data_IF_924523932619
#
_entry.id   IF_924523932619
#
_cell.length_a   1.000
_cell.length_b   1.000
_cell.length_c   1.000
_cell.angle_alpha   90.00
_cell.angle_beta   90.00
_cell.angle_gamma   90.00
#
_symmetry.space_group_name_H-M   'P 1'
#
loop_
_entity.id
_entity.type
_entity.pdbx_description
1 polymer ?
#
# COMPACT_ATOMS: atom_id res chain seq x y z
N UNK A 1 -28.22 67.92 -20.75
CA UNK A 1 -27.47 66.94 -21.16
C UNK A 1 -26.65 67.40 -20.13
N UNK A 2 -26.64 66.64 -19.28
CA UNK A 2 -25.75 66.43 -17.47
C UNK A 2 -24.33 65.70 -18.00
N UNK A 3 -23.26 66.15 -17.40
CA UNK A 3 -22.09 64.77 -17.54
C UNK A 3 -21.89 64.19 -16.21
N UNK A 4 -22.41 62.83 -16.76
CA UNK A 4 -22.01 62.08 -15.57
C UNK A 4 -20.33 61.63 -15.16
N UNK A 5 -20.36 62.84 -14.03
CA UNK A 5 -18.90 62.54 -13.23
C UNK A 5 -18.39 60.87 -13.11
N UNK A 6 -18.09 60.44 -13.66
CA UNK A 6 -17.37 58.97 -13.61
C UNK A 6 -16.35 59.15 -12.12
N UNK A 7 -16.88 58.83 -10.84
CA UNK A 7 -15.78 58.73 -9.83
C UNK A 7 -15.19 57.80 -9.79
N UNK A 8 -13.66 57.85 -10.22
CA UNK A 8 -12.97 56.32 -10.16
C UNK A 8 -13.23 56.06 -8.86
N UNK A 9 -12.41 57.16 -7.77
CA UNK A 9 -12.46 56.30 -7.04
C UNK A 9 -13.56 55.64 -5.70
N UNK A 10 -14.78 55.61 -6.32
CA UNK A 10 -16.32 55.18 -5.83
C UNK A 10 -15.84 53.63 -6.54
N UNK A 11 -15.05 53.54 -7.94
CA UNK A 11 -15.00 51.77 -8.33
C UNK A 11 -13.80 51.23 -8.13
N UNK A 12 -12.64 52.03 -7.56
CA UNK A 12 -11.50 51.55 -6.71
C UNK A 12 -11.86 51.01 -5.50
N UNK A 13 -12.57 51.78 -5.22
CA UNK A 13 -13.11 51.76 -3.30
C UNK A 13 -13.90 50.15 -3.57
N UNK A 14 -15.06 50.01 -4.62
CA UNK A 14 -15.65 48.69 -4.61
C UNK A 14 -15.01 47.63 -4.94
N UNK A 15 -14.07 47.57 -6.09
CA UNK A 15 -12.70 47.14 -6.12
C UNK A 15 -12.06 45.99 -4.89
N UNK A 16 -11.65 47.01 -4.05
CA UNK A 16 -11.12 46.61 -2.79
C UNK A 16 -11.16 46.26 -2.01
N UNK A 17 -13.03 46.44 -2.01
CA UNK A 17 -14.02 45.79 -0.62
C UNK A 17 -14.58 44.59 -1.20
N UNK A 18 -14.40 44.35 -2.61
CA UNK A 18 -14.55 42.84 -3.25
C UNK A 18 -13.03 41.84 -2.95
N UNK A 19 -12.25 42.46 -3.11
CA UNK A 19 -10.92 42.16 -2.94
C UNK A 19 -10.69 41.69 -1.28
N UNK A 20 -11.04 42.35 -1.07
CA UNK A 20 -11.45 42.31 0.82
C UNK A 20 -12.29 41.10 1.11
N UNK A 21 -13.52 40.66 0.80
CA UNK A 21 -13.99 40.16 0.94
C UNK A 21 -13.53 38.80 0.26
N UNK A 22 -13.16 38.47 -0.79
CA UNK A 22 -12.49 37.47 -1.33
C UNK A 22 -11.55 36.79 -0.66
N UNK A 23 -9.80 37.67 -0.50
CA UNK A 23 -9.22 37.44 0.82
C UNK A 23 -9.87 36.91 2.27
N UNK A 24 -11.07 37.99 2.37
CA UNK A 24 -11.51 37.20 3.99
C UNK A 24 -12.17 35.84 4.02
N UNK A 25 -12.86 35.83 2.97
CA UNK A 25 -13.87 34.40 2.19
C UNK A 25 -13.07 33.38 2.45
N UNK A 26 -11.66 33.82 1.06
CA UNK A 26 -11.04 32.39 0.92
C UNK A 26 -9.82 32.05 2.20
N UNK A 27 -10.28 33.11 3.32
CA UNK A 27 -9.09 33.22 4.54
C UNK A 27 -10.02 31.90 5.25
N UNK A 28 -11.25 32.46 5.51
CA UNK A 28 -12.10 31.83 6.42
C UNK A 28 -12.93 30.11 5.42
N UNK A 29 -13.02 30.37 4.43
CA UNK A 29 -12.77 28.71 3.53
C UNK A 29 -12.06 28.14 3.83
N UNK A 30 -10.47 28.89 3.95
CA UNK A 30 -9.08 27.98 4.05
C UNK A 30 -9.51 27.71 5.85
N UNK A 31 -9.78 28.22 6.70
CA UNK A 31 -10.12 28.35 8.22
C UNK A 31 -11.33 27.17 8.20
N UNK A 32 -12.39 27.23 7.96
CA UNK A 32 -13.86 26.74 7.91
C UNK A 32 -13.85 25.23 7.13
N UNK A 33 -13.23 25.29 6.09
CA UNK A 33 -13.53 24.35 5.14
C UNK A 33 -11.94 23.80 4.91
N UNK A 34 -10.87 24.28 5.73
CA UNK A 34 -9.74 23.70 5.75
C UNK A 34 -9.82 22.68 7.28
N UNK A 35 -9.35 21.34 6.71
CA UNK A 35 -9.33 20.12 7.59
C UNK A 35 -10.44 19.94 8.24
N UNK A 36 -11.74 20.42 7.86
CA UNK A 36 -12.78 20.26 8.86
C UNK A 36 -13.07 20.33 10.62
N UNK A 37 -13.60 19.91 10.64
CA UNK A 37 -13.59 19.98 12.83
C UNK A 37 -11.83 18.90 13.31
N UNK A 38 -11.40 18.82 12.49
CA UNK A 38 -9.81 18.15 12.57
C UNK A 38 -9.00 19.30 13.14
N UNK A 39 -8.00 18.66 13.55
CA UNK A 39 -6.93 19.42 14.42
C UNK A 39 -6.33 19.61 13.42
N UNK A 40 -5.49 20.99 13.66
CA UNK A 40 -4.59 21.45 12.37
C UNK A 40 -3.06 19.84 12.42
N UNK A 41 -2.92 20.06 10.90
CA UNK A 41 -1.66 19.14 11.11
C UNK A 41 -0.39 20.22 11.73
N UNK A 42 0.13 18.38 12.45
CA UNK A 42 1.42 19.24 13.66
C UNK A 42 2.47 19.70 12.73
N UNK A 43 3.16 20.65 12.83
CA UNK A 43 4.50 21.04 11.93
C UNK A 43 5.24 20.32 11.62
N UNK A 44 5.82 20.37 10.17
CA UNK A 44 6.54 19.27 9.41
C UNK A 44 7.96 19.31 10.80
N UNK A 45 9.03 17.99 10.47
CA UNK A 45 10.09 18.01 11.09
C UNK A 45 10.90 18.79 9.76
N UNK A 46 11.94 19.45 10.22
CA UNK A 46 12.73 20.35 9.44
C UNK A 46 14.24 19.22 9.17
N UNK A 47 14.58 19.10 8.26
CA UNK A 47 15.63 18.29 8.15
C UNK A 47 16.17 18.63 6.47
N UNK A 48 17.83 18.80 6.51
CA UNK A 48 18.77 18.81 5.45
C UNK A 48 19.05 16.89 5.21
N UNK A 49 19.19 17.17 4.05
CA UNK A 49 19.22 16.24 3.37
C UNK A 49 20.93 16.35 2.01
N UNK A 50 21.69 15.65 3.00
CA UNK A 50 23.26 15.90 2.65
C UNK A 50 24.20 15.06 2.11
N UNK A 51 23.52 14.11 2.20
CA UNK A 51 24.58 12.51 2.26
C UNK A 51 23.26 11.97 0.62
N UNK A 52 24.16 11.15 -0.33
CA UNK A 52 23.60 10.25 -1.15
C UNK A 52 23.76 8.98 -0.62
N UNK A 53 22.65 7.91 -0.57
CA UNK A 53 22.62 6.80 -0.19
C UNK A 53 23.85 5.95 -1.10
N UNK A 54 25.25 5.66 -0.73
CA UNK A 54 25.82 4.95 -1.21
C UNK A 54 25.51 3.10 -1.12
N UNK A 55 25.04 2.61 -2.34
CA UNK A 55 24.57 1.13 -2.64
C UNK A 55 25.89 0.42 -1.86
N UNK A 56 25.45 -0.41 -0.79
CA UNK A 56 26.10 -1.29 -0.34
C UNK A 56 25.90 -3.26 -0.48
N UNK A 57 26.63 -3.91 -0.47
CA UNK A 57 26.80 -5.34 -1.22
C UNK A 57 25.65 -5.67 0.27
N UNK A 58 24.81 -6.30 -0.45
CA UNK A 58 23.65 -7.40 0.25
C UNK A 58 24.31 -7.92 1.30
N UNK A 59 23.78 -8.20 2.39
CA UNK A 59 24.49 -8.86 3.47
C UNK A 59 24.08 -10.35 2.67
N UNK A 60 25.55 -11.14 2.98
CA UNK A 60 25.06 -12.75 2.76
C UNK A 60 23.98 -13.04 3.14
N UNK A 61 23.14 -13.39 2.50
CA UNK A 61 22.00 -14.51 3.06
C UNK A 61 22.44 -15.78 2.69
N UNK A 62 22.01 -16.42 3.61
CA UNK A 62 22.68 -18.12 3.64
C UNK A 62 22.25 -18.48 2.77
N UNK A 63 23.12 -18.79 1.76
CA UNK A 63 22.15 -19.76 0.49
C UNK A 63 21.38 -20.88 0.74
N UNK A 64 20.42 -21.41 0.29
CA UNK A 64 19.47 -22.57 0.99
C UNK A 64 21.05 -23.54 0.43
N UNK A 65 20.71 -24.32 1.49
CA UNK A 65 21.31 -25.72 1.70
C UNK A 65 20.41 -26.32 0.37
N UNK A 66 21.43 -26.91 -0.53
CA UNK A 66 20.81 -27.12 -2.28
C UNK A 66 20.74 -28.58 -1.29
N UNK A 67 19.31 -28.99 -0.64
CA UNK A 67 18.86 -30.35 0.03
C UNK A 67 18.60 -30.87 -1.25
N UNK A 68 19.97 -31.98 -1.20
CA UNK A 68 20.38 -33.12 -2.20
C UNK A 68 19.04 -33.55 -2.64
N UNK A 69 18.14 -33.36 -3.95
CA UNK A 69 17.27 -34.49 -4.49
C UNK A 69 17.63 -35.96 -4.33
N UNK A 70 17.14 -36.32 -3.47
CA UNK A 70 17.17 -37.93 -3.47
C UNK A 70 16.44 -38.17 -4.90
N UNK A 71 17.47 -38.95 -5.65
CA UNK A 71 16.97 -39.12 -7.21
C UNK A 71 16.40 -40.39 -6.50
N UNK A 72 15.14 -40.70 -6.98
CA UNK A 72 14.65 -42.55 -6.78
C UNK A 72 14.50 -42.85 -8.15
N UNK A 73 15.23 -44.08 -7.99
CA UNK A 73 15.64 -44.76 -9.11
C UNK A 73 14.55 -44.96 -10.42
N UNK A 74 15.16 -44.40 -11.34
CA UNK A 74 14.61 -44.59 -12.68
C UNK A 74 14.17 -46.11 -12.86
N UNK A 75 13.06 -46.62 -12.91
CA UNK A 75 12.81 -47.81 -12.92
C UNK A 75 13.30 -48.06 -14.75
N UNK A 76 13.83 -48.86 -14.89
CA UNK A 76 13.93 -48.80 -16.55
C UNK A 76 12.67 -49.34 -17.40
N UNK A 77 12.16 -49.04 -18.16
CA UNK A 77 11.68 -49.93 -19.25
C UNK A 77 12.05 -50.15 -20.56
N UNK A 78 12.12 -51.74 -20.42
CA UNK A 78 13.13 -52.57 -21.77
C UNK A 78 12.50 -52.09 -23.13
N UNK A 79 13.26 -52.05 -23.78
CA UNK A 79 12.86 -51.61 -25.27
C UNK A 79 12.76 -53.09 -26.26
N UNK A 80 11.50 -53.10 -26.87
CA UNK A 80 11.03 -54.05 -27.46
C UNK A 80 11.09 -53.25 -28.65
N UNK A 81 11.83 -54.09 -29.80
CA UNK A 81 11.87 -53.62 -31.46
C UNK A 81 11.75 -54.74 -31.81
N UNK A 82 10.83 -54.34 -32.95
CA UNK A 82 10.39 -54.91 -34.85
C UNK A 82 9.94 -56.03 -34.83
N UNK A 83 8.86 -56.39 -35.77
CA UNK A 83 8.74 -56.86 -36.83
C UNK A 83 7.93 -56.44 -37.72
N UNK A 84 8.22 -56.56 -39.02
CA UNK A 84 7.46 -56.55 -40.18
C UNK A 84 5.77 -56.57 -40.50
N UNK A 85 6.03 -55.91 -41.49
CA UNK A 85 4.48 -55.95 -42.66
C UNK A 85 3.99 -57.05 -43.34
N UNK A 86 3.05 -57.32 -44.09
CA UNK A 86 2.80 -56.83 -45.46
C UNK A 86 1.73 -56.15 -46.26
N UNK A 87 2.76 -55.45 -47.34
CA UNK A 87 1.10 -54.62 -48.21
C UNK A 87 0.25 -55.93 -49.26
N UNK A 88 -1.12 -55.35 -49.14
CA UNK A 88 -1.65 -55.85 -50.48
C UNK A 88 -2.52 -54.71 -51.22
N UNK A 89 -2.98 -54.41 -51.87
CA UNK A 89 -3.46 -53.40 -52.80
C UNK A 89 -5.28 -54.18 -52.90
N UNK A 90 -5.78 -53.61 -53.36
CA UNK A 90 -6.74 -53.33 -54.36
C UNK A 90 -8.39 -53.43 -53.93
N UNK A 91 -8.53 -51.96 -54.76
CA UNK A 91 -9.91 -51.94 -55.82
C UNK A 91 -11.38 -51.69 -54.76
N UNK A 92 -11.69 -50.60 -55.44
CA UNK A 92 -13.58 -50.13 -55.37
C UNK A 92 -14.77 -51.07 -56.03
N UNK A 93 -15.83 -50.99 -56.03
CA UNK A 93 -16.38 -49.92 -56.50
C UNK A 93 -17.92 -49.02 -56.32
N UNK A 94 -18.18 -47.76 -57.11
CA UNK A 94 -19.47 -47.16 -56.95
C UNK A 94 -21.12 -47.36 -56.42
N UNK A 95 -21.44 -46.49 -55.87
CA UNK A 95 -22.73 -45.83 -56.26
C UNK A 95 -23.52 -47.12 -54.88
N UNK A 96 -24.69 -46.00 -54.85
CA UNK A 96 -26.08 -44.91 -55.08
C UNK A 96 -26.96 -44.02 -54.23
N UNK A 97 -27.20 -43.18 -54.48
CA UNK A 97 -27.60 -42.09 -54.23
C UNK A 97 -29.00 -41.91 -53.21
N UNK A 98 -28.77 -40.81 -52.47
CA UNK A 98 -30.03 -40.37 -52.08
C UNK A 98 -30.31 -38.90 -51.69
N UNK A 99 -30.67 -37.79 -51.86
CA UNK A 99 -31.03 -36.54 -51.48
C UNK A 99 -32.60 -36.17 -51.38
N UNK A 100 -32.90 -34.93 -51.22
CA UNK A 100 -32.42 -33.97 -49.98
C UNK A 100 -33.45 -33.75 -49.46
N UNK A 101 -33.19 -32.81 -48.41
CA UNK A 101 -34.53 -32.34 -46.82
C UNK A 101 -33.73 -30.67 -47.37
N UNK A 102 -34.13 -29.73 -47.15
CA UNK A 102 -34.00 -27.96 -47.12
C UNK A 102 -34.27 -27.81 -45.55
N UNK A 103 -33.47 -26.76 -45.09
CA UNK A 103 -34.11 -25.06 -44.31
C UNK A 103 -32.87 -24.41 -44.22
N UNK A 104 -33.19 -23.42 -44.43
CA UNK A 104 -32.15 -22.60 -44.35
C UNK A 104 -33.09 -21.17 -43.08
N UNK A 105 -32.37 -20.03 -43.13
CA UNK A 105 -32.00 -19.62 -41.52
C UNK A 105 -33.05 -18.68 -40.88
N UNK A 106 -32.94 -18.36 -39.54
CA UNK A 106 -32.60 -16.63 -40.01
C UNK A 106 -31.63 -15.97 -38.96
N UNK A 107 -31.35 -14.82 -39.35
CA UNK A 107 -30.19 -13.11 -39.52
C UNK A 107 -30.82 -12.92 -37.50
N UNK A 108 -29.66 -12.23 -37.71
CA UNK A 108 -29.71 -10.71 -36.91
C UNK A 108 -29.77 -10.89 -35.53
N UNK A 109 -28.69 -10.43 -34.35
CA UNK A 109 -28.65 -8.84 -34.34
C UNK A 109 -27.23 -8.54 -33.52
N UNK A 110 -26.68 -7.78 -34.43
CA UNK A 110 -25.10 -7.12 -33.32
C UNK A 110 -25.60 -5.47 -33.26
N UNK A 111 -25.79 -5.86 -31.58
CA UNK A 111 -26.17 -4.90 -30.82
C UNK A 111 -24.34 -3.73 -30.57
N UNK A 112 -24.94 -2.48 -31.08
CA UNK A 112 -23.72 -1.90 -30.77
C UNK A 112 -23.96 -1.07 -29.76
N UNK A 113 -22.80 -0.56 -28.81
CA UNK A 113 -22.62 0.14 -27.90
C UNK A 113 -22.89 1.14 -27.37
N UNK A 114 -23.86 1.57 -26.80
CA UNK A 114 -24.27 2.94 -26.59
C UNK A 114 -23.09 3.94 -25.81
N UNK A 115 -23.60 4.94 -25.89
CA UNK A 115 -22.29 6.36 -26.20
C UNK A 115 -21.81 6.14 -24.32
N UNK A 116 -21.01 5.89 -24.16
CA UNK A 116 -20.11 5.96 -22.32
C UNK A 116 -19.66 6.99 -22.10
N UNK A 117 -20.97 7.83 -20.85
CA UNK A 117 -20.46 9.19 -20.29
C UNK A 117 -19.53 8.79 -19.33
N UNK A 118 -18.66 10.20 -19.03
CA UNK A 118 -17.42 10.00 -18.77
C UNK A 118 -17.01 9.76 -17.55
N UNK A 119 -16.41 8.91 -16.93
CA UNK A 119 -15.78 7.68 -15.89
C UNK A 119 -14.96 8.30 -15.31
N UNK A 120 -14.67 8.77 -14.42
CA UNK A 120 -13.76 9.78 -13.17
C UNK A 120 -12.68 8.78 -12.87
N UNK A 121 -11.96 9.63 -12.86
CA UNK A 121 -10.38 9.07 -12.45
C UNK A 121 -9.82 9.05 -11.27
N UNK A 122 -9.74 7.82 -10.55
CA UNK A 122 -9.70 7.75 -9.07
C UNK A 122 -9.59 6.02 -8.59
N UNK A 123 -8.09 5.63 -8.69
CA UNK A 123 -7.15 4.37 -7.74
C UNK A 123 -6.32 3.46 -8.72
N UNK A 124 -5.17 3.04 -8.63
CA UNK A 124 -4.12 3.33 -7.85
C UNK A 124 -2.73 3.42 -7.95
N UNK A 125 -2.47 4.64 -7.43
CA UNK A 125 -1.07 5.24 -7.40
C UNK A 125 0.02 5.06 -6.01
N UNK A 126 -1.16 5.44 -5.01
CA UNK A 126 -1.72 6.36 -4.07
C UNK A 126 -2.28 7.29 -4.69
N UNK A 127 -3.87 6.13 -5.55
CA UNK A 127 -5.19 6.82 -5.72
C UNK A 127 -5.75 6.03 -5.26
N UNK A 128 -6.78 6.93 -4.35
CA UNK A 128 -7.66 7.78 -5.01
C UNK A 128 -9.13 7.01 -5.28
N UNK A 129 -10.16 6.79 -4.22
CA UNK A 129 -11.52 7.10 -3.94
C UNK A 129 -12.35 6.53 -2.82
N UNK A 130 -11.95 7.62 -1.59
CA UNK A 130 -13.09 7.87 -0.78
C UNK A 130 -14.73 7.80 -1.56
N UNK A 131 -15.78 6.95 -1.46
CA UNK A 131 -17.04 6.91 -0.88
C UNK A 131 -17.71 8.23 -1.85
N UNK A 132 -18.85 8.20 -2.01
CA UNK A 132 -20.45 7.36 -1.40
C UNK A 132 -21.64 7.30 -2.30
N UNK A 133 -22.24 6.05 -1.61
CA UNK A 133 -23.72 5.89 -1.77
C UNK A 133 -24.52 6.33 -0.54
N UNK A 134 -25.80 6.74 -0.77
CA UNK A 134 -26.77 7.21 -0.01
C UNK A 134 -27.54 6.07 0.89
N UNK A 135 -27.86 6.19 2.49
CA UNK A 135 -28.50 4.84 3.16
C UNK A 135 -29.71 4.46 2.41
N UNK A 136 -30.36 3.47 2.38
CA UNK A 136 -31.66 2.87 2.29
C UNK A 136 -32.13 2.47 3.92
N UNK A 137 -33.45 2.61 4.34
CA UNK A 137 -33.48 3.00 5.57
C UNK A 137 -33.78 1.28 6.20
N UNK A 138 -33.43 1.68 7.57
CA UNK A 138 -33.67 0.38 8.16
C UNK A 138 -34.59 0.78 9.78
N UNK A 139 -36.00 0.14 9.87
CA UNK A 139 -36.72 1.00 10.99
C UNK A 139 -36.28 -0.19 11.99
N UNK A 140 -37.19 -0.44 13.24
CA UNK A 140 -35.98 0.07 14.62
C UNK A 140 -36.60 -1.42 15.10
N UNK A 141 -35.87 -1.77 15.87
CA UNK A 141 -36.24 -3.46 16.28
C UNK A 141 -35.94 -3.11 17.81
N UNK A 142 -36.91 -3.43 18.47
CA UNK A 142 -37.04 -2.99 20.32
C UNK A 142 -36.37 -3.59 21.28
N UNK A 143 -35.87 -2.86 22.69
CA UNK A 143 -35.23 -3.27 23.46
C UNK A 143 -36.54 -4.35 24.26
N UNK A 144 -35.86 -5.28 24.98
CA UNK A 144 -36.21 -5.76 26.27
C UNK A 144 -35.17 -5.65 27.44
N UNK A 145 -35.45 -6.40 28.68
CA UNK A 145 -34.30 -5.44 29.88
C UNK A 145 -33.04 -6.76 30.81
N UNK A 146 -32.40 -5.68 31.16
CA UNK A 146 -31.70 -6.28 32.59
C UNK A 146 -32.64 -7.61 32.99
N UNK A 147 -31.36 -7.98 33.72
CA UNK A 147 -31.92 -8.55 35.53
C UNK A 147 -30.36 -8.81 36.11
N UNK A 148 -30.38 -8.25 37.64
CA UNK A 148 -29.73 -8.17 37.95
C UNK A 148 -29.48 -9.44 39.05
N UNK A 149 -28.33 -8.96 39.92
CA UNK A 149 -27.45 -9.97 40.66
C UNK A 149 -28.61 -10.18 41.83
N UNK A 150 -27.63 -11.32 42.43
CA UNK A 150 -26.65 -10.71 43.64
C UNK A 150 -26.05 -11.08 44.13
N UNK A 151 -24.82 -10.79 44.73
CA UNK A 151 -23.77 -10.85 45.61
C UNK A 151 -23.80 -12.04 46.65
N UNK A 152 -23.07 -12.70 46.59
CA UNK A 152 -22.70 -13.13 48.38
C UNK A 152 -21.05 -13.61 48.58
N UNK A 153 -20.65 -13.22 49.89
CA UNK A 153 -19.50 -12.95 50.69
C UNK A 153 -18.06 -14.28 50.29
N UNK A 154 -17.25 -13.41 50.86
CA UNK A 154 -15.86 -14.06 51.10
C UNK A 154 -15.87 -14.53 52.15
N UNK A 155 -15.32 -15.90 52.48
CA UNK A 155 -13.97 -15.63 53.90
C UNK A 155 -12.93 -15.86 53.78
N UNK A 156 -12.15 -14.69 54.48
CA UNK A 156 -10.58 -14.81 54.84
C UNK A 156 -9.81 -16.52 55.26
N UNK A 157 -8.42 -15.99 55.19
CA UNK A 157 -7.12 -16.22 55.80
C UNK A 157 -7.38 -17.21 56.76
N UNK A 158 -5.97 -18.15 55.81
CA UNK A 158 -5.06 -18.69 56.49
C UNK A 158 -4.05 -19.44 55.90
N UNK A 159 -3.00 -19.77 56.46
CA UNK A 159 -1.81 -19.83 56.10
C UNK A 159 -1.51 -20.89 56.91
N UNK A 160 -0.47 -22.09 56.58
CA UNK A 160 0.71 -22.68 57.38
C UNK A 160 2.03 -22.40 56.49
N UNK A 161 3.10 -22.21 56.84
CA UNK A 161 4.33 -22.34 56.65
C UNK A 161 4.74 -23.85 57.73
N UNK A 162 6.02 -24.44 56.70
CA UNK A 162 7.13 -25.10 57.22
C UNK A 162 7.37 -25.99 56.29
N UNK A 163 8.48 -26.13 56.09
CA UNK A 163 10.17 -26.89 56.31
C UNK A 163 9.57 -27.45 54.81
N UNK A 164 11.12 -27.58 54.00
CA UNK A 164 11.33 -29.23 53.11
C UNK A 164 12.24 -28.88 52.52
N UNK A 165 13.90 -28.19 53.12
CA UNK A 165 14.97 -28.59 52.57
C UNK A 165 15.46 -29.24 51.61
N UNK A 166 15.93 -29.37 51.02
CA UNK A 166 17.08 -30.11 50.36
C UNK A 166 17.82 -29.86 48.92
N UNK A 167 19.20 -29.25 48.99
CA UNK A 167 20.26 -29.71 48.24
C UNK A 167 19.99 -28.56 47.01
N UNK A 168 21.35 -27.84 47.34
CA UNK A 168 21.77 -27.06 45.95
C UNK A 168 22.89 -27.76 45.74
N UNK A 169 23.11 -27.90 43.88
CA UNK A 169 23.86 -28.45 43.30
C UNK A 169 24.13 -26.83 42.02
N UNK A 170 25.65 -26.71 41.78
CA UNK A 170 26.14 -26.06 41.14
C UNK A 170 26.14 -25.95 39.61
N UNK A 171 24.83 -24.84 38.99
CA UNK A 171 24.50 -25.02 37.63
C UNK A 171 25.44 -23.43 37.05
N UNK A 172 26.81 -24.04 37.02
CA UNK A 172 27.81 -23.14 36.07
C UNK A 172 27.56 -23.83 34.98
N UNK A 173 27.99 -22.87 34.04
CA UNK A 173 27.50 -22.84 32.33
C UNK A 173 26.26 -22.93 31.84
N UNK A 174 25.84 -21.76 31.72
CA UNK A 174 24.83 -21.04 30.74
C UNK A 174 25.20 -19.54 30.89
N UNK A 175 26.61 -19.26 30.88
CA UNK A 175 27.07 -17.78 30.25
C UNK A 175 27.74 -18.23 29.28
N UNK A 176 27.58 -18.47 27.81
CA UNK A 176 27.90 -18.27 26.98
C UNK A 176 27.52 -18.78 25.68
N UNK A 177 26.54 -17.43 24.98
CA UNK A 177 25.76 -17.10 23.77
C UNK A 177 24.50 -16.26 24.11
N UNK A 178 24.59 -15.32 25.05
CA UNK A 178 23.81 -14.14 24.33
C UNK A 178 24.54 -13.39 23.60
N UNK A 179 24.31 -13.72 22.45
CA UNK A 179 25.30 -12.41 21.37
C UNK A 179 24.37 -11.66 21.65
N UNK A 180 25.26 -9.77 22.08
CA UNK A 180 25.14 -8.97 22.18
C UNK A 180 24.23 -8.58 20.76
N UNK A 181 22.81 -8.89 20.93
CA UNK A 181 22.03 -8.33 19.57
C UNK A 181 22.34 -6.37 19.66
N UNK A 182 23.06 -6.29 18.63
CA UNK A 182 23.36 -4.52 18.67
C UNK A 182 21.64 -4.21 18.37
N UNK A 183 21.26 -3.19 18.98
CA UNK A 183 19.89 -2.89 18.94
C UNK A 183 19.63 -2.09 17.64
N UNK A 184 18.89 -2.33 17.30
CA UNK A 184 18.41 -1.90 16.21
C UNK A 184 17.82 -0.25 16.56
N UNK A 185 19.01 0.44 15.23
CA UNK A 185 18.98 1.55 15.08
C UNK A 185 18.00 1.94 13.99
N UNK A 186 17.00 3.15 13.96
CA UNK A 186 16.61 3.26 12.99
C UNK A 186 17.28 4.66 11.74
N UNK A 187 17.40 4.01 10.24
CA UNK A 187 17.86 5.10 9.61
C UNK A 187 17.76 6.37 9.53
N UNK A 188 18.87 7.18 9.52
CA UNK A 188 18.47 8.64 9.05
C UNK A 188 17.43 8.79 8.14
N UNK A 189 16.63 9.85 8.36
CA UNK A 189 15.57 10.72 7.01
C UNK A 189 16.13 10.22 6.07
N UNK A 190 15.26 10.38 4.89
CA UNK A 190 15.58 10.01 3.85
C UNK A 190 14.12 10.44 2.93
N UNK A 191 15.19 11.17 2.05
CA UNK A 191 14.52 11.19 0.57
C UNK A 191 14.22 10.50 -0.62
N UNK A 192 13.18 10.25 -1.18
CA UNK A 192 13.17 9.16 -2.40
C UNK A 192 12.53 10.11 -3.22
N UNK A 193 13.21 10.05 -5.01
CA UNK A 193 12.69 10.83 -5.70
C UNK A 193 12.29 9.51 -6.95
N UNK A 194 10.94 9.45 -7.57
CA UNK A 194 10.50 8.81 -8.31
C UNK A 194 10.25 9.52 -9.30
N UNK A 195 10.33 8.66 -10.88
CA UNK A 195 9.88 8.99 -12.31
C UNK A 195 8.60 7.85 -12.39
N UNK A 196 7.37 8.64 -12.57
CA UNK A 196 6.21 8.32 -12.61
C UNK A 196 5.88 8.14 -14.24
N UNK A 197 5.22 6.98 -14.92
CA UNK A 197 4.70 6.75 -16.57
C UNK A 197 3.89 5.82 -15.69
N UNK A 198 3.10 5.46 -17.12
CA UNK A 198 1.59 4.83 -17.41
C UNK A 198 1.23 4.88 -18.58
N UNK A 199 -0.06 4.07 -18.56
CA UNK A 199 -1.42 3.74 -19.13
C UNK A 199 -2.64 3.80 -18.45
N UNK A 200 -2.90 5.03 -17.51
CA UNK A 200 -4.30 5.34 -17.00
C UNK A 200 -5.71 6.15 -17.66
N UNK A 201 -6.00 5.25 -18.11
CA UNK A 201 -6.93 5.81 -19.93
C UNK A 201 -6.71 7.05 -20.66
N UNK A 202 -4.98 6.47 -20.88
CA UNK A 202 -4.21 7.35 -21.72
C UNK A 202 -2.49 7.49 -21.44
N UNK A 203 -1.67 7.30 -22.01
CA UNK A 203 -0.40 8.03 -21.45
C UNK A 203 -0.44 8.99 -20.37
N UNK A 204 0.34 8.77 -19.19
CA UNK A 204 0.55 9.16 -18.29
C UNK A 204 2.11 9.34 -17.56
N UNK A 205 2.46 11.29 -17.43
CA UNK A 205 4.10 10.73 -16.76
C UNK A 205 3.98 11.97 -15.73
N UNK A 206 4.81 11.82 -14.99
CA UNK A 206 4.88 12.38 -13.69
C UNK A 206 6.10 12.18 -13.05
N UNK A 207 5.79 12.95 -11.62
CA UNK A 207 7.03 12.61 -10.32
C UNK A 207 6.47 12.18 -9.38
N UNK A 208 6.67 11.59 -8.53
CA UNK A 208 6.87 11.26 -6.64
C UNK A 208 7.90 11.63 -6.22
N UNK A 209 8.08 12.20 -4.68
CA UNK A 209 8.65 11.85 -3.78
C UNK A 209 7.68 11.28 -2.50
N UNK A 210 8.92 10.64 -1.98
CA UNK A 210 8.62 10.08 -0.78
C UNK A 210 9.70 10.88 0.47
N UNK A 211 8.99 11.11 1.69
CA UNK A 211 10.09 11.74 2.62
C UNK A 211 10.23 11.35 4.18
N UNK A 212 10.78 10.45 4.17
CA UNK A 212 10.90 9.52 5.91
C UNK A 212 11.44 10.66 6.55
N UNK A 213 10.60 11.06 7.54
CA UNK A 213 11.74 12.05 8.57
C UNK A 213 11.09 11.86 10.10
N UNK A 214 12.33 12.00 10.89
CA UNK A 214 12.45 11.21 12.23
C UNK A 214 12.87 12.41 13.04
N UNK A 215 12.69 12.81 14.18
CA UNK A 215 12.96 13.17 16.03
C UNK A 215 12.49 12.90 16.57
N UNK A 216 13.54 12.18 17.49
CA UNK A 216 13.29 11.31 18.66
C UNK A 216 12.27 10.52 18.55
N UNK A 217 11.04 10.20 19.21
CA UNK A 217 10.73 9.07 19.00
C UNK A 217 9.15 9.81 18.14
N UNK A 218 9.63 10.59 17.12
CA UNK A 218 8.43 10.97 16.19
C UNK A 218 8.69 10.67 14.79
N UNK A 219 7.86 10.18 13.82
CA UNK A 219 8.26 10.25 12.79
C UNK A 219 7.12 10.87 11.57
N UNK A 220 7.80 11.35 10.91
CA UNK A 220 6.49 11.61 9.49
C UNK A 220 6.91 11.12 8.10
N UNK A 221 5.80 10.87 7.32
CA UNK A 221 6.34 10.55 6.21
C UNK A 221 5.24 11.40 5.15
N UNK A 222 5.92 12.40 4.34
CA UNK A 222 5.29 13.40 3.26
C UNK A 222 5.42 12.33 2.27
N UNK A 223 4.57 12.42 1.26
CA UNK A 223 4.00 11.77 -0.25
C UNK A 223 3.95 12.57 -1.54
N UNK A 224 4.39 13.26 -2.09
CA UNK A 224 3.79 14.19 -3.25
C UNK A 224 3.96 13.07 -4.44
N UNK A 225 3.20 13.45 -5.08
CA UNK A 225 2.52 12.84 -6.58
C UNK A 225 2.07 13.70 -7.92
N UNK A 226 2.54 14.00 -9.01
CA UNK A 226 2.55 14.78 -9.92
C UNK A 226 2.15 14.19 -11.18
N UNK A 227 0.98 14.41 -11.71
CA UNK A 227 0.75 13.74 -13.21
C UNK A 227 0.42 15.35 -13.63
N UNK A 228 1.76 15.44 -14.59
CA UNK A 228 1.15 16.80 -15.44
C UNK A 228 0.62 18.09 -14.30
N UNK A 229 0.15 19.10 -15.33
CA UNK A 229 -0.64 19.66 -14.97
C UNK A 229 -2.30 19.36 -14.25
N UNK A 230 -2.49 18.16 -14.15
CA UNK A 230 -3.85 17.08 -14.51
C UNK A 230 -3.95 16.92 -13.37
N UNK A 231 -2.95 16.39 -12.27
CA UNK A 231 -3.30 15.73 -11.09
C UNK A 231 -2.08 15.73 -9.64
N UNK A 232 -2.30 16.30 -8.90
CA UNK A 232 -1.43 16.61 -7.78
C UNK A 232 -2.28 15.69 -6.56
N UNK A 233 -0.92 14.87 -5.57
CA UNK A 233 -1.75 14.02 -4.55
C UNK A 233 -0.37 14.72 -3.43
N UNK A 234 -0.72 14.62 -2.33
CA UNK A 234 -0.03 14.90 -1.49
C UNK A 234 -0.75 14.20 -0.05
N UNK A 235 0.05 13.41 0.89
CA UNK A 235 -0.09 12.80 2.07
C UNK A 235 0.87 12.70 2.99
N UNK A 236 0.46 12.74 4.26
CA UNK A 236 1.00 13.11 5.37
C UNK A 236 0.50 11.61 6.26
N UNK A 237 1.71 10.99 6.59
CA UNK A 237 1.39 10.00 7.72
C UNK A 237 1.95 10.74 8.80
N UNK A 238 1.84 10.32 10.21
CA UNK A 238 2.61 10.65 11.04
C UNK A 238 2.20 9.97 12.98
N UNK A 239 3.39 9.41 13.60
CA UNK A 239 3.54 8.86 14.71
C UNK A 239 4.68 9.01 15.06
N UNK A 240 4.62 7.21 16.02
CA UNK A 240 5.46 6.86 16.84
C UNK A 240 6.44 5.71 16.11
N UNK A 241 7.96 5.96 16.84
CA UNK A 241 8.76 4.65 16.56
C UNK A 241 8.67 4.17 17.65
N UNK A 242 8.03 3.07 17.51
CA UNK A 242 8.14 1.81 18.49
C UNK A 242 8.92 0.83 18.55
N UNK A 243 9.50 -0.03 18.98
CA UNK A 243 9.97 -1.50 19.30
C UNK A 243 9.57 -2.55 18.35
N UNK A 244 8.04 -2.55 17.67
CA UNK A 244 7.68 -3.46 17.17
C UNK A 244 7.12 -2.47 15.61
N UNK A 245 8.17 -1.52 15.43
CA UNK A 245 8.08 -0.85 13.85
C UNK A 245 7.58 0.86 14.47
N UNK A 246 6.59 0.87 13.43
CA UNK A 246 5.79 2.55 13.28
C UNK A 246 4.39 1.87 14.06
N UNK A 247 3.83 3.13 14.55
CA UNK A 247 2.71 3.16 15.40
C UNK A 247 2.60 4.37 14.75
N UNK A 248 1.32 4.97 13.30
CA UNK A 248 0.81 5.57 13.08
C UNK A 248 -0.55 6.21 14.23
N UNK A 249 -0.85 7.20 13.96
CA UNK A 249 -1.70 7.98 14.58
C UNK A 249 -2.51 9.05 13.94
N UNK A 250 -1.73 9.69 12.57
CA UNK A 250 -2.99 10.43 12.24
C UNK A 250 -2.09 10.74 10.37
N UNK A 251 -3.72 10.27 9.41
CA UNK A 251 -2.92 10.12 8.54
C UNK A 251 -3.73 11.29 7.43
N UNK A 252 -3.19 12.19 6.28
CA UNK A 252 -3.98 13.04 6.29
C UNK A 252 -3.83 13.11 4.40
N UNK A 253 -4.72 13.32 4.01
CA UNK A 253 -4.05 13.39 1.86
C UNK A 253 -5.43 14.28 1.64
N UNK A 254 -4.33 14.53 0.32
CA UNK A 254 -5.37 15.90 -0.39
C UNK A 254 -5.21 15.12 -2.00
N UNK A 255 -5.95 15.33 -2.87
CA UNK A 255 -5.71 15.57 -4.41
C UNK A 255 -6.84 16.38 -5.05
N UNK A 256 -6.25 17.30 -5.79
CA UNK A 256 -6.20 18.36 -6.64
C UNK A 256 -6.38 17.78 -7.96
N UNK A 257 -7.50 17.80 -8.88
CA UNK A 257 -7.88 17.71 -9.82
C UNK A 257 -7.76 18.82 -10.71
N UNK A 258 -7.72 18.93 -12.41
CA UNK A 258 -7.43 20.29 -12.80
C UNK A 258 -8.88 20.40 -13.02
N UNK A 259 -9.64 21.42 -12.72
CA UNK A 259 -10.82 21.64 -13.14
C UNK A 259 -11.75 20.96 -11.54
N UNK A 260 -11.30 21.06 -10.67
CA UNK A 260 -12.42 20.21 -9.39
C UNK A 260 -11.97 20.69 -8.42
N UNK A 261 -12.56 20.68 -7.47
CA UNK A 261 -12.34 20.94 -6.07
C UNK A 261 -11.78 19.93 -5.55
N UNK A 262 -10.51 20.41 -4.21
CA UNK A 262 -9.74 19.64 -4.12
C UNK A 262 -10.17 18.64 -3.09
N UNK A 263 -9.68 17.21 -2.93
CA UNK A 263 -10.75 16.49 -2.40
C UNK A 263 -9.51 16.03 -1.17
N UNK A 264 -10.06 16.14 0.19
CA UNK A 264 -9.72 15.45 1.47
C UNK A 264 -9.91 14.54 2.21
N UNK A 265 -9.39 13.90 2.89
CA UNK A 265 -9.51 12.58 3.42
C UNK A 265 -8.43 12.59 4.52
N UNK A 266 -9.16 12.17 5.71
CA UNK A 266 -8.03 11.50 7.01
C UNK A 266 -8.27 10.23 7.63
N UNK A 267 -7.33 9.46 8.74
CA UNK A 267 -7.67 8.31 9.12
C UNK A 267 -7.11 8.80 10.33
N UNK A 268 -7.40 8.09 11.77
CA UNK A 268 -7.34 7.92 12.82
C UNK A 268 -6.87 6.83 13.59
N UNK A 269 -5.74 6.98 14.43
CA UNK A 269 -5.10 5.45 14.44
C UNK A 269 -5.00 5.66 16.17
N UNK A 270 -6.49 5.22 16.91
CA UNK A 270 -6.41 4.98 18.40
C UNK A 270 -5.98 3.80 18.88
N UNK A 271 -5.80 3.58 20.44
CA UNK A 271 -5.40 1.67 20.56
C UNK A 271 -5.88 1.24 20.44
N UNK A 272 -7.38 1.02 20.42
CA UNK A 272 -8.46 0.33 20.89
C UNK A 272 -9.14 0.36 19.47
N UNK A 273 -9.51 1.63 18.65
CA UNK A 273 -10.07 1.90 17.52
C UNK A 273 -9.53 3.02 16.03
N UNK A 274 -9.27 2.11 15.03
CA UNK A 274 -9.07 3.44 13.91
C UNK A 274 -10.31 3.74 13.31
N UNK A 275 -10.24 5.19 13.30
CA UNK A 275 -11.31 5.94 12.51
C UNK A 275 -10.68 6.33 10.97
N UNK A 276 -11.83 5.50 10.38
CA UNK A 276 -11.52 5.97 8.78
C UNK A 276 -12.35 6.54 7.84
N UNK A 277 -12.22 7.05 6.84
CA UNK A 277 -12.11 8.66 6.02
C UNK A 277 -13.37 8.72 6.28
N UNK A 278 -14.50 7.43 6.77
CA UNK A 278 -16.08 8.14 6.65
C UNK A 278 -16.25 8.31 7.68
N UNK A 279 -15.31 8.09 8.30
CA UNK A 279 -15.79 8.27 10.19
C UNK A 279 -16.51 7.20 11.05
N UNK A 280 -16.20 6.05 9.98
CA UNK A 280 -16.23 4.76 10.72
C UNK A 280 -15.26 4.26 11.51
N UNK A 281 -15.73 3.62 12.68
CA UNK A 281 -14.69 3.11 13.60
C UNK A 281 -14.60 1.42 13.63
N UNK A 282 -13.35 1.59 13.61
CA UNK A 282 -13.29 0.22 13.33
C UNK A 282 -11.76 -0.74 14.55
N UNK A 283 -11.84 -1.75 14.84
CA UNK A 283 -10.82 -2.20 16.15
C UNK A 283 -9.50 -2.15 15.57
N UNK A 284 -8.52 -1.63 16.00
CA UNK A 284 -7.26 -1.53 15.91
C UNK A 284 -6.68 -3.20 15.69
N UNK A 285 -5.80 -2.96 14.81
CA UNK A 285 -5.34 -4.03 14.62
C UNK A 285 -3.71 -4.12 15.02
N UNK A 286 -2.88 -5.10 15.56
CA UNK A 286 -1.64 -4.74 16.13
C UNK A 286 -0.44 -4.79 14.52
N UNK A 287 0.12 -3.55 14.42
CA UNK A 287 1.14 -3.39 13.57
C UNK A 287 0.44 -2.75 12.16
N UNK A 288 -0.63 -2.30 12.76
CA UNK A 288 -1.98 -1.38 11.60
C UNK A 288 -0.64 -0.47 10.92
N UNK A 289 -0.67 -0.38 9.54
CA UNK A 289 0.19 1.22 8.98
C UNK A 289 -1.46 1.36 7.74
N UNK A 290 -0.90 2.90 7.64
CA UNK A 290 -1.43 3.83 6.60
C UNK A 290 -0.57 3.11 5.29
N UNK A 291 -1.33 4.00 3.84
CA UNK A 291 -0.99 3.88 2.28
C UNK A 291 0.68 4.53 2.71
N UNK A 292 1.06 5.50 3.56
CA UNK A 292 2.19 5.82 3.28
C UNK A 292 3.25 5.03 4.48
N UNK A 293 2.94 4.58 5.55
CA UNK A 293 4.19 4.35 6.52
C UNK A 293 4.14 2.90 6.15
N UNK A 294 3.54 2.28 5.42
CA UNK A 294 3.64 0.75 4.99
C UNK A 294 5.42 0.78 4.34
N UNK A 295 5.60 1.82 3.75
CA UNK A 295 6.91 1.07 2.65
C UNK A 295 7.53 1.61 4.05
N UNK A 296 7.67 2.14 4.41
CA UNK A 296 8.68 2.18 6.02
C UNK A 296 8.74 1.34 6.75
N UNK A 297 7.55 0.91 6.94
CA UNK A 297 7.68 -0.31 8.22
C UNK A 297 8.29 -1.52 7.28
N UNK A 298 7.82 -2.13 6.07
CA UNK A 298 8.52 -2.92 5.35
C UNK A 298 10.17 -2.74 5.53
N UNK A 299 10.54 -1.76 5.24
CA UNK A 299 11.63 -1.44 5.26
C UNK A 299 12.50 -1.64 6.26
N UNK A 300 11.80 -1.45 7.55
CA UNK A 300 12.09 -1.59 9.17
C UNK A 300 11.79 -3.28 8.90
N UNK A 301 11.08 -3.79 8.50
CA UNK A 301 10.94 -5.19 8.68
C UNK A 301 11.71 -6.06 8.31
N UNK A 302 12.37 -5.65 6.78
CA UNK A 302 13.21 -6.29 6.35
C UNK A 302 14.31 -6.27 6.84
N UNK A 303 14.80 -4.85 7.25
CA UNK A 303 16.27 -4.56 7.87
C UNK A 303 16.39 -5.60 9.51
N UNK A 304 15.40 -5.77 10.27
CA UNK A 304 15.30 -6.13 11.68
C UNK A 304 14.91 -7.72 11.22
N UNK A 305 14.72 -8.27 10.10
CA UNK A 305 14.10 -9.71 10.27
C UNK A 305 14.63 -9.99 8.45
N UNK A 306 15.49 -10.19 7.63
CA UNK A 306 16.21 -10.22 6.08
C UNK A 306 15.53 -11.73 5.90
N UNK A 307 15.47 -12.60 6.73
CA UNK A 307 14.52 -13.73 6.50
C UNK A 307 13.48 -13.82 6.04
N UNK A 308 12.78 -12.43 6.23
CA UNK A 308 11.06 -12.37 5.58
C UNK A 308 11.35 -12.30 4.17
N UNK A 309 12.51 -11.71 3.50
CA UNK A 309 12.80 -11.37 2.03
C UNK A 309 13.31 -12.07 1.63
N UNK A 310 12.63 -13.47 1.14
CA UNK A 310 13.62 -14.77 0.79
C UNK A 310 12.15 -14.68 0.04
N UNK A 311 12.65 -15.91 -1.50
CA UNK A 311 11.62 -16.18 -2.41
C UNK A 311 10.78 -17.12 -1.71
N UNK A 312 9.46 -17.42 -2.38
CA UNK A 312 8.49 -17.96 -1.69
C UNK A 312 7.70 -17.69 -0.07
N UNK A 313 8.74 -16.68 0.54
CA UNK A 313 7.94 -16.35 2.10
C UNK A 313 7.11 -15.14 1.49
N UNK A 314 6.22 -15.21 2.46
CA UNK A 314 4.97 -13.85 2.31
C UNK A 314 5.43 -12.95 3.89
N UNK A 315 5.00 -11.95 3.82
CA UNK A 315 4.59 -10.81 4.97
C UNK A 315 3.43 -10.30 5.26
N UNK A 316 2.37 -10.52 5.95
CA UNK A 316 1.18 -9.71 6.20
C UNK A 316 1.32 -8.24 6.79
N UNK A 317 0.70 -7.18 6.39
CA UNK A 317 0.41 -6.05 7.05
C UNK A 317 -1.40 -5.37 7.08
N UNK A 318 -1.54 -5.34 8.45
CA UNK A 318 -2.70 -4.77 8.46
C UNK A 318 -3.16 -3.30 7.67
N UNK A 319 -3.36 -3.13 6.70
CA UNK A 319 -3.75 -1.28 6.16
C UNK A 319 -4.90 -1.12 6.35
N UNK A 320 -4.69 0.20 6.59
CA UNK A 320 -5.98 1.04 6.62
C UNK A 320 -5.92 2.00 5.32
N UNK A 321 -6.98 1.99 4.07
CA UNK A 321 -6.67 2.40 3.06
C UNK A 321 -7.72 3.20 2.81
N UNK A 322 -8.24 4.51 3.18
CA UNK A 322 -9.53 4.89 2.64
C UNK A 322 -10.71 4.19 3.93
N UNK A 323 -11.30 3.66 3.76
CA UNK A 323 -12.39 3.27 4.70
C UNK A 323 -12.34 2.00 4.74
N UNK A 324 -10.95 1.14 4.37
CA UNK A 324 -11.33 -0.18 4.82
C UNK A 324 -9.34 -0.07 5.82
N UNK A 325 -10.06 -1.16 6.44
CA UNK A 325 -9.11 -1.62 7.18
C UNK A 325 -8.89 -3.54 7.07
N UNK A 326 -7.83 -3.30 6.50
CA UNK A 326 -8.15 -5.43 5.45
C UNK A 326 -6.54 -5.55 6.03
N UNK A 327 -6.15 -7.05 5.95
CA UNK A 327 -4.70 -7.44 6.36
C UNK A 327 -4.73 -7.96 5.14
N UNK A 328 -3.29 -7.15 4.46
CA UNK A 328 -2.76 -7.72 3.20
C UNK A 328 -1.45 -8.29 3.27
N UNK A 329 -1.45 -9.33 2.38
CA UNK A 329 -0.47 -10.30 2.71
C UNK A 329 0.45 -9.95 1.26
N UNK A 330 1.49 -9.91 1.43
CA UNK A 330 2.40 -9.58 0.17
C UNK A 330 3.39 -10.77 -0.31
N UNK A 331 3.51 -11.68 -0.93
CA UNK A 331 3.91 -12.76 -1.39
C UNK A 331 5.88 -12.34 -2.23
N UNK A 332 7.03 -12.75 -1.71
CA UNK A 332 8.10 -12.45 -2.39
C UNK A 332 8.07 -13.60 -3.40
N UNK A 333 8.20 -12.89 -4.59
CA UNK A 333 8.08 -13.77 -5.80
C UNK A 333 9.53 -14.02 -7.09
N UNK A 334 10.26 -13.36 -6.38
CA UNK A 334 11.43 -13.25 -7.06
C UNK A 334 12.66 -12.50 -6.56
N UNK A 335 14.02 -12.61 -7.38
CA UNK A 335 14.77 -11.77 -7.35
C UNK A 335 15.14 -10.78 -9.01
N UNK A 336 15.38 -9.56 -9.07
CA UNK A 336 14.68 -9.06 -10.46
C UNK A 336 16.19 -8.03 -10.36
N UNK A 337 17.01 -7.69 -11.44
CA UNK A 337 17.98 -6.86 -11.40
C UNK A 337 17.21 -5.97 -12.42
N UNK A 338 17.16 -4.86 -11.62
CA UNK A 338 16.38 -4.10 -12.55
C UNK A 338 17.80 -2.55 -13.22
N UNK A 339 17.25 -1.77 -13.90
CA UNK A 339 18.54 -0.70 -14.68
C UNK A 339 17.99 0.64 -14.62
N UNK A 340 18.61 1.23 -13.69
CA UNK A 340 18.36 2.53 -13.41
C UNK A 340 19.44 3.63 -14.39
N UNK A 341 19.37 4.94 -14.50
CA UNK A 341 20.34 5.50 -14.57
C UNK A 341 21.36 6.00 -14.08
N UNK A 342 21.60 5.45 -12.37
CA UNK A 342 22.44 5.34 -11.64
C UNK A 342 23.24 3.63 -11.77
N UNK A 343 22.64 2.93 -12.79
CA UNK A 343 23.35 1.74 -12.66
C UNK A 343 22.37 0.96 -12.49
N UNK A 344 22.72 -1.21 -11.84
CA UNK A 344 22.03 -2.15 -12.21
C UNK A 344 22.12 -2.00 -10.50
N UNK A 345 20.82 -2.63 -10.06
CA UNK A 345 20.29 -2.60 -8.62
C UNK A 345 19.61 -4.09 -8.98
N UNK A 346 19.95 -4.89 -7.81
CA UNK A 346 19.10 -6.15 -7.58
C UNK A 346 18.04 -6.33 -6.54
N UNK A 347 16.63 -6.43 -6.61
CA UNK A 347 15.85 -6.03 -5.72
C UNK A 347 14.42 -7.37 -5.85
N UNK A 348 14.38 -7.58 -4.61
CA UNK A 348 13.00 -8.16 -4.35
C UNK A 348 11.68 -8.25 -4.82
N UNK A 349 11.28 -8.59 -5.90
CA UNK A 349 9.41 -8.60 -6.39
C UNK A 349 8.75 -9.16 -5.33
N UNK A 350 7.80 -8.26 -4.63
CA UNK A 350 6.62 -8.51 -3.77
C UNK A 350 5.34 -8.20 -4.12
N UNK A 351 4.88 -9.08 -4.41
CA UNK A 351 3.80 -9.07 -5.24
C UNK A 351 2.27 -9.47 -4.18
N UNK A 352 0.92 -8.56 -3.97
CA UNK A 352 0.17 -9.09 -3.15
C UNK A 352 -0.73 -10.14 -3.88
N UNK A 353 -1.27 -11.17 -2.82
CA UNK A 353 -1.36 -11.94 -2.93
C UNK A 353 -3.32 -12.00 -3.54
N UNK A 354 -3.54 -10.74 -3.05
CA UNK A 354 -5.22 -10.77 -3.00
C UNK A 354 -5.29 -10.82 -4.89
N UNK A 355 -5.99 -11.52 -5.35
CA UNK A 355 -6.57 -11.56 -7.04
C UNK A 355 -7.07 -9.45 -7.01
N UNK A 356 -6.88 -8.96 -8.11
CA UNK A 356 -7.93 -7.69 -7.95
C UNK A 356 -9.40 -7.89 -8.34
N UNK A 357 -10.11 -7.89 -7.70
CA UNK A 357 -11.89 -7.55 -7.75
C UNK A 357 -12.08 -6.20 -8.14
N UNK A 358 -12.66 -6.26 -9.15
CA UNK A 358 -13.59 -5.36 -9.55
C UNK A 358 -12.64 -3.60 -9.91
N UNK A 359 -12.81 -2.49 -8.67
CA UNK A 359 -11.73 -1.64 -9.16
C UNK A 359 -11.06 -1.59 -8.26
N UNK A 360 -10.45 -2.55 -8.07
CA UNK A 360 -9.45 -2.87 -6.93
C UNK A 360 -7.76 -2.86 -7.57
N UNK A 361 -7.09 -3.44 -6.83
CA UNK A 361 -5.73 -2.45 -7.19
C UNK A 361 -4.30 -2.69 -7.23
N UNK A 362 -3.91 -3.08 -7.29
CA UNK A 362 -2.73 -4.12 -6.46
C UNK A 362 -1.27 -3.17 -6.81
N UNK A 363 -0.69 -2.76 -5.78
CA UNK A 363 0.62 -2.39 -6.00
C UNK A 363 1.70 -3.56 -5.61
N UNK A 364 2.36 -3.60 -6.54
CA UNK A 364 3.62 -4.54 -6.55
C UNK A 364 4.96 -3.95 -6.38
N UNK A 365 5.87 -4.27 -5.69
CA UNK A 365 7.27 -3.37 -4.93
C UNK A 365 7.92 -4.08 -5.47
N UNK A 366 9.15 -3.68 -5.76
CA UNK A 366 11.01 -4.14 -5.90
C UNK A 366 11.40 -3.79 -4.40
N UNK A 367 12.44 -4.54 -3.95
CA UNK A 367 12.48 -3.91 -2.39
C UNK A 367 13.97 -4.28 -2.44
N UNK A 368 15.03 -3.28 -2.49
CA UNK A 368 16.33 -3.40 -3.02
C UNK A 368 17.65 -3.22 -1.82
N UNK A 369 17.76 -4.52 -0.82
CA UNK A 369 18.75 -4.76 0.41
C UNK A 369 19.83 -3.63 -0.26
N UNK A 370 20.49 -3.82 -1.30
CA UNK A 370 21.88 -2.86 -1.56
C UNK A 370 21.18 -1.31 -1.20
N UNK A 371 20.40 -1.11 -1.47
CA UNK A 371 19.53 0.16 -0.83
C UNK A 371 18.86 0.32 0.33
N UNK A 372 19.55 -0.29 1.78
CA UNK A 372 19.28 -0.03 2.97
C UNK A 372 17.55 -0.97 3.11
N UNK A 373 17.11 -2.10 2.03
CA UNK A 373 15.64 -2.57 2.16
C UNK A 373 14.70 -1.35 1.11
N UNK A 374 15.01 -0.63 0.46
CA UNK A 374 14.28 0.61 0.25
C UNK A 374 13.47 -0.01 -1.24
N UNK A 375 12.11 0.70 -1.24
CA UNK A 375 11.05 0.22 -2.25
C UNK A 375 11.99 1.04 -3.85
N UNK A 376 12.30 0.45 -4.72
CA UNK A 376 13.01 0.61 -5.68
C UNK A 376 12.00 1.19 -6.83
N UNK A 377 11.15 0.17 -6.73
CA UNK A 377 9.95 0.34 -8.12
C UNK A 377 8.83 0.75 -7.13
N UNK A 378 7.59 0.68 -7.79
CA UNK A 378 6.30 0.49 -7.49
C UNK A 378 5.28 -0.01 -8.46
N UNK A 379 4.85 -0.86 -8.79
CA UNK A 379 4.12 -1.21 -9.79
C UNK A 379 2.67 -1.29 -9.60
N UNK A 380 1.97 -0.20 -10.01
CA UNK A 380 0.08 -0.84 -8.98
C UNK A 380 -1.11 -0.68 -10.90
N UNK A 381 -1.13 -1.67 -10.79
CA UNK A 381 -2.54 -2.06 -11.81
C UNK A 381 -4.11 -2.15 -11.25
N UNK A 382 -4.38 -1.94 -12.15
CA UNK A 382 -6.41 -2.08 -12.08
C UNK A 382 -6.63 -3.56 -13.10
N UNK A 383 -7.73 -3.79 -12.45
CA UNK A 383 -8.79 -5.13 -13.02
C UNK A 383 -8.63 -4.51 -14.61
N UNK A 384 -8.53 -3.40 -15.64
CA UNK A 384 -8.70 -2.88 -16.76
C UNK A 384 -7.77 -2.73 -17.76
N UNK A 385 -6.16 -3.53 -16.51
CA UNK A 385 -5.23 -3.30 -17.85
C UNK A 385 -4.64 -1.96 -17.32
N UNK A 386 -4.88 -0.84 -16.82
CA UNK A 386 -4.18 0.30 -16.68
C UNK A 386 -3.41 0.19 -15.62
N UNK A 387 -2.57 0.88 -15.36
CA UNK A 387 -1.21 0.82 -14.61
C UNK A 387 -0.66 2.55 -14.58
N UNK A 388 0.43 2.20 -13.20
CA UNK A 388 1.09 3.43 -13.20
C UNK A 388 2.26 2.18 -13.12
N UNK A 389 3.44 3.10 -12.74
CA UNK A 389 5.07 2.56 -12.39
C UNK A 389 5.98 3.58 -12.01
N UNK A 390 6.36 3.71 -10.87
CA UNK A 390 6.93 4.52 -10.20
C UNK A 390 8.52 4.07 -9.78
N UNK A 391 9.52 4.32 -10.81
CA UNK A 391 10.92 3.70 -10.83
C UNK A 391 11.54 4.94 -9.87
N UNK A 392 12.61 4.87 -8.99
CA UNK A 392 13.65 5.60 -8.76
C UNK A 392 14.55 5.97 -9.51
N UNK A 393 14.42 7.63 -9.36
CA UNK A 393 15.01 8.64 -10.46
C UNK A 393 16.81 8.88 -10.08
N UNK A 394 17.09 8.60 -8.69
CA UNK A 394 18.08 8.95 -8.39
C UNK A 394 18.59 8.30 -7.02
N UNK A 395 19.80 8.28 -6.70
CA UNK A 395 20.25 7.32 -5.60
C UNK A 395 19.61 8.20 -4.53
N UNK A 396 19.13 7.42 -3.54
CA UNK A 396 18.10 8.08 -1.89
C UNK A 396 18.77 9.00 -1.34
N UNK A 397 18.39 9.99 -0.90
CA UNK A 397 19.40 11.16 -0.09
C UNK A 397 18.94 11.22 1.59
N UNK A 398 20.46 11.00 2.22
CA UNK A 398 20.21 10.99 3.82
C UNK A 398 20.43 12.56 4.41
N UNK A 399 19.79 12.67 5.64
CA UNK A 399 20.27 13.64 6.59
C UNK A 399 21.32 13.07 7.07
N UNK A 400 22.33 14.17 8.40
CA UNK A 400 23.06 13.66 8.63
C UNK A 400 22.79 12.92 9.51
N UNK A 401 23.54 12.14 9.91
CA UNK A 401 23.81 11.35 11.32
C UNK A 401 23.96 12.37 12.30
N UNK A 402 22.92 12.52 13.39
CA UNK A 402 23.48 13.12 14.42
C UNK A 402 23.98 12.01 15.68
#
# INVERSE_FOLDING_TARGET
>A
MTPRIRRPGFWALCVAVVLVHLLVSNGLLESHVGWGAGQKPPPRIEVTFVRELAATAPPPMAAPVAVARRRLPSVAAKPVAAASAPERVASAPALVASAPAELAPPVLAEVAPPPAAPVDLAAPIALAVAELAPPLAAAPAASAPDVAAPNVAAPDVAAPDADGAAASAPAAAVSAAAASAVPFEWPPSTRLTYRLSGDYRGPVEGSASVEWLRQGSRYQVHLETAIGPVLSRHITSEGELTENGLAPRRFDGEQKVLFRAPRRWQLRFGPEVVVLSDGKEVPTQPGVQDEASQFVQLTWLFTTQPDRLKVGRSVELPLAISRKLERWTYDVIGEETLRFDFGEVAAYHLKPRRAAQGGDLTPEMWIAPSLQYLPVRILIRDTQGNWIDLTLDKLPLQAAQK
#
